data_IF_390304160352
#
_entry.id   IF_390304160352
#
_cell.length_a   1.000
_cell.length_b   1.000
_cell.length_c   1.000
_cell.angle_alpha   90.00
_cell.angle_beta   90.00
_cell.angle_gamma   90.00
#
_symmetry.space_group_name_H-M   'P 1'
#
loop_
_entity.id
_entity.type
_entity.pdbx_description
1 polymer ?
#
# COMPACT_ATOMS: atom_id res chain seq x y z
N UNK A 1 47.87 -39.78 -24.32
CA UNK A 1 47.49 -41.10 -23.44
C UNK A 1 47.67 -40.64 -21.98
N UNK A 2 47.27 -39.47 -21.44
CA UNK A 2 46.03 -39.37 -20.80
C UNK A 2 46.47 -40.32 -19.31
N UNK A 3 46.46 -39.36 -18.36
CA UNK A 3 45.48 -39.23 -16.79
C UNK A 3 46.70 -38.37 -15.80
N UNK A 4 45.14 -38.29 -14.80
CA UNK A 4 45.25 -37.12 -13.99
C UNK A 4 45.29 -35.43 -14.19
N UNK A 5 44.42 -34.82 -14.19
CA UNK A 5 43.84 -34.40 -12.82
C UNK A 5 42.22 -33.86 -13.13
N UNK A 6 41.72 -33.74 -12.44
CA UNK A 6 39.66 -34.11 -12.05
C UNK A 6 39.66 -34.37 -10.33
N UNK A 7 38.87 -32.85 -10.49
CA UNK A 7 38.59 -32.39 -8.55
C UNK A 7 38.84 -31.49 -8.17
N UNK A 8 38.57 -30.28 -8.08
CA UNK A 8 38.30 -29.21 -7.51
C UNK A 8 37.45 -27.89 -8.26
N UNK A 9 36.86 -27.42 -8.15
CA UNK A 9 36.21 -26.24 -8.71
C UNK A 9 34.55 -26.01 -9.06
N UNK A 10 33.68 -27.50 -8.38
CA UNK A 10 32.57 -26.82 -8.87
C UNK A 10 31.48 -26.57 -7.22
N UNK A 11 31.78 -26.58 -6.00
CA UNK A 11 31.64 -26.41 -5.11
C UNK A 11 31.53 -24.88 -4.65
N UNK A 12 32.49 -23.88 -4.61
CA UNK A 12 32.40 -22.91 -4.38
C UNK A 12 31.84 -22.26 -5.33
N UNK A 13 31.63 -22.37 -6.35
CA UNK A 13 30.72 -21.15 -7.46
C UNK A 13 29.02 -21.53 -7.11
N UNK A 14 28.79 -22.51 -6.85
CA UNK A 14 27.22 -22.29 -6.28
C UNK A 14 27.08 -21.34 -4.85
N UNK A 15 27.99 -21.88 -3.82
CA UNK A 15 27.50 -21.01 -2.91
C UNK A 15 27.92 -19.78 -3.29
N UNK A 16 28.76 -18.98 -3.55
CA UNK A 16 28.68 -17.83 -3.95
C UNK A 16 27.20 -17.22 -4.78
N UNK A 17 26.85 -18.35 -5.63
CA UNK A 17 25.69 -17.23 -6.49
C UNK A 17 24.47 -17.27 -5.72
N UNK A 18 24.37 -18.60 -4.40
CA UNK A 18 23.54 -18.24 -3.47
C UNK A 18 23.76 -16.87 -2.66
N UNK A 19 24.86 -16.70 -1.97
CA UNK A 19 24.85 -15.91 -0.92
C UNK A 19 24.98 -14.55 -2.09
N UNK A 20 25.43 -14.50 -3.06
CA UNK A 20 25.09 -13.27 -4.17
C UNK A 20 23.52 -12.97 -4.20
N UNK A 21 22.97 -13.87 -4.49
CA UNK A 21 20.89 -13.80 -4.70
C UNK A 21 20.52 -13.42 -3.14
N UNK A 22 21.01 -13.68 -2.02
CA UNK A 22 20.66 -13.49 -0.35
C UNK A 22 21.62 -12.53 -0.26
N UNK A 23 22.45 -11.88 -0.43
CA UNK A 23 23.00 -10.43 -0.50
C UNK A 23 22.46 -9.89 -1.18
N UNK A 24 22.16 -9.90 -2.48
CA UNK A 24 21.30 -9.37 -3.38
C UNK A 24 19.92 -8.46 -2.64
N UNK A 25 18.92 -9.54 -2.21
CA UNK A 25 18.25 -9.50 -1.32
C UNK A 25 18.34 -8.34 0.05
N UNK A 26 19.39 -8.62 0.87
CA UNK A 26 19.90 -7.56 1.56
C UNK A 26 20.12 -6.41 1.11
N UNK A 27 20.33 -6.34 0.01
CA UNK A 27 21.26 -4.75 -0.89
C UNK A 27 20.21 -4.28 -1.52
N UNK A 28 19.38 -4.68 -2.16
CA UNK A 28 18.71 -3.89 -2.62
C UNK A 28 17.19 -3.01 -1.77
N UNK A 29 17.21 -3.32 -0.51
CA UNK A 29 16.37 -2.39 0.02
C UNK A 29 16.97 -1.42 0.54
N UNK A 30 18.42 -0.59 0.47
CA UNK A 30 18.70 0.70 0.54
C UNK A 30 17.61 1.75 0.60
N UNK A 31 16.78 2.17 1.42
CA UNK A 31 15.39 2.67 0.94
C UNK A 31 16.06 4.64 0.99
N UNK A 32 16.44 5.02 -0.24
CA UNK A 32 17.04 6.07 -0.92
C UNK A 32 15.89 7.03 -0.36
N UNK A 33 16.18 7.81 0.61
CA UNK A 33 15.31 9.00 0.38
C UNK A 33 14.81 10.01 -1.13
N UNK A 34 13.74 9.87 -1.30
CA UNK A 34 13.47 10.50 -2.04
C UNK A 34 13.78 12.15 -2.22
N UNK A 35 13.72 13.20 -3.12
CA UNK A 35 13.64 14.45 -2.97
C UNK A 35 11.68 14.85 -3.09
N UNK A 36 11.81 15.40 -1.45
CA UNK A 36 10.38 16.04 -0.52
C UNK A 36 10.20 17.06 -0.35
N UNK A 37 11.51 18.04 -1.57
CA UNK A 37 11.01 19.49 -1.69
C UNK A 37 9.80 20.30 -1.88
N UNK A 38 9.01 19.09 -2.88
CA UNK A 38 7.83 19.52 -3.90
C UNK A 38 6.90 18.73 -3.00
N UNK A 39 6.60 18.26 -2.06
CA UNK A 39 5.96 17.16 -1.56
C UNK A 39 4.80 18.80 -0.71
N UNK A 40 3.25 18.84 -1.50
CA UNK A 40 2.14 19.09 -0.50
C UNK A 40 1.12 19.50 -1.44
N UNK A 41 0.63 20.40 -0.51
CA UNK A 41 -0.82 20.69 -1.58
C UNK A 41 -1.31 21.95 -2.03
N UNK A 42 -1.21 22.66 -3.23
CA UNK A 42 -1.18 23.61 -4.12
C UNK A 42 -2.43 23.95 -4.65
N UNK A 43 -2.80 25.11 -4.87
CA UNK A 43 -4.10 25.77 -4.91
C UNK A 43 -3.90 26.42 -6.29
N UNK A 44 -4.23 26.09 -7.35
CA UNK A 44 -4.13 26.83 -8.34
C UNK A 44 -5.40 28.59 -8.16
N UNK A 45 -5.18 29.37 -9.26
CA UNK A 45 -5.78 30.33 -9.33
C UNK A 45 -7.05 30.10 -9.65
N UNK A 46 -7.29 29.06 -10.31
CA UNK A 46 -8.76 28.61 -10.70
C UNK A 46 -9.71 28.39 -9.22
N UNK A 47 -8.84 27.95 -8.11
CA UNK A 47 -8.96 27.03 -7.07
C UNK A 47 -9.02 25.88 -6.92
N UNK A 48 -8.80 25.14 -8.19
CA UNK A 48 -8.27 23.51 -8.46
C UNK A 48 -7.11 23.36 -7.39
N UNK A 49 -7.30 21.85 -6.19
CA UNK A 49 -6.91 21.79 -5.22
C UNK A 49 -5.28 20.57 -6.22
N UNK A 50 -4.30 20.90 -6.33
CA UNK A 50 -3.15 19.63 -6.37
C UNK A 50 -2.51 18.89 -5.58
N UNK A 51 -2.19 18.13 -5.63
CA UNK A 51 -1.68 17.19 -4.47
C UNK A 51 -0.24 16.60 -5.09
N UNK A 52 0.88 16.98 -4.80
CA UNK A 52 2.37 16.49 -5.51
C UNK A 52 2.76 15.70 -4.43
N UNK A 53 3.58 14.61 -4.90
CA UNK A 53 4.77 13.79 -3.81
C UNK A 53 5.12 13.13 -4.92
N UNK A 54 6.58 12.92 -4.41
CA UNK A 54 7.63 11.58 -5.08
C UNK A 54 7.39 10.02 -5.27
N UNK A 55 7.46 9.82 -6.57
CA UNK A 55 7.40 8.65 -6.24
C UNK A 55 8.79 7.60 -6.31
N UNK A 56 9.74 7.65 -7.39
CA UNK A 56 10.94 6.97 -7.17
C UNK A 56 11.91 8.02 -8.09
N UNK A 57 13.12 8.04 -7.49
CA UNK A 57 14.30 9.46 -7.75
C UNK A 57 13.38 9.79 -7.71
N UNK A 58 13.74 11.32 -9.28
CA UNK A 58 13.05 12.81 -9.67
C UNK A 58 12.10 12.66 -9.90
N UNK A 59 11.33 11.27 -10.11
CA UNK A 59 10.22 11.47 -10.41
C UNK A 59 8.92 11.75 -9.21
N UNK A 60 8.44 12.66 -9.53
CA UNK A 60 6.84 13.09 -8.86
C UNK A 60 5.60 12.80 -9.11
N UNK A 61 4.44 12.68 -8.55
CA UNK A 61 2.83 12.57 -9.45
C UNK A 61 2.16 13.40 -8.73
N UNK A 62 1.33 14.02 -9.57
CA UNK A 62 0.14 14.53 -8.99
C UNK A 62 -1.18 13.82 -8.83
N UNK A 63 -1.84 14.53 -7.94
CA UNK A 63 -3.15 14.12 -8.13
C UNK A 63 -4.45 15.53 -7.74
N UNK A 64 -5.75 14.98 -8.55
CA UNK A 64 -6.26 16.83 -8.41
C UNK A 64 -8.08 15.64 -8.22
N UNK A 65 -8.84 16.59 -7.21
CA UNK A 65 -9.73 15.96 -6.37
C UNK A 65 -10.73 15.80 -7.41
N UNK A 66 -10.59 15.83 -9.38
CA UNK A 66 -11.47 15.33 -10.15
C UNK A 66 -11.01 13.43 -10.40
N UNK A 67 -9.92 13.09 -9.99
CA UNK A 67 -9.45 11.62 -10.06
C UNK A 67 -8.61 11.79 -10.97
N UNK A 68 -8.66 12.96 -11.85
CA UNK A 68 -7.14 12.94 -12.48
C UNK A 68 -5.72 12.74 -11.60
N UNK A 69 -5.12 11.78 -12.21
CA UNK A 69 -3.65 11.97 -11.17
C UNK A 69 -2.77 11.58 -12.92
N UNK A 70 -1.40 11.77 -12.84
CA UNK A 70 -0.16 11.32 -13.36
C UNK A 70 1.32 11.87 -13.23
N UNK A 71 1.85 10.80 -13.51
CA UNK A 71 3.54 11.04 -13.53
C UNK A 71 3.85 12.43 -13.91
N UNK A 72 5.07 12.85 -13.48
CA UNK A 72 5.34 14.60 -13.55
C UNK A 72 7.20 13.70 -13.78
N UNK A 73 7.69 13.65 -14.94
CA UNK A 73 8.98 13.13 -15.75
C UNK A 73 9.50 14.83 -15.18
N UNK A 74 11.41 14.58 -14.85
CA UNK A 74 11.74 15.50 -14.76
C UNK A 74 12.18 16.05 -16.17
N UNK A 75 12.37 17.21 -16.55
CA UNK A 75 13.34 17.95 -17.64
C UNK A 75 14.32 18.75 -17.70
N UNK A 76 14.02 19.03 -15.86
CA UNK A 76 15.31 20.26 -15.41
C UNK A 76 14.50 19.92 -13.67
N UNK A 77 15.68 20.55 -13.05
CA UNK A 77 15.41 20.80 -11.70
C UNK A 77 14.37 21.05 -11.09
N UNK A 78 13.18 22.06 -11.77
CA UNK A 78 12.11 22.20 -11.43
C UNK A 78 11.13 22.58 -12.58
N UNK A 79 11.47 21.69 -13.78
CA UNK A 79 10.44 21.61 -14.37
C UNK A 79 10.03 20.21 -14.99
N UNK A 80 8.99 20.00 -15.12
CA UNK A 80 8.66 18.86 -15.37
C UNK A 80 7.52 18.68 -16.36
N UNK A 81 7.10 17.09 -17.26
CA UNK A 81 6.66 17.46 -18.19
C UNK A 81 5.43 15.79 -17.79
N UNK A 82 4.25 15.54 -17.92
CA UNK A 82 3.46 14.41 -18.17
C UNK A 82 2.63 14.20 -19.43
N UNK A 83 2.83 13.10 -19.81
CA UNK A 83 1.68 12.36 -20.08
C UNK A 83 0.48 11.98 -19.77
N UNK A 84 -0.16 11.24 -20.71
CA UNK A 84 -1.24 10.34 -20.58
C UNK A 84 -1.14 9.38 -19.06
N UNK A 85 -1.89 9.68 -18.00
CA UNK A 85 -1.87 8.47 -16.85
C UNK A 85 -0.53 8.54 -15.91
N UNK A 86 -0.28 7.02 -15.71
CA UNK A 86 1.03 7.09 -14.41
C UNK A 86 2.18 6.74 -15.31
N UNK A 87 1.59 5.87 -16.83
CA UNK A 87 2.95 5.40 -17.23
C UNK A 87 2.78 6.10 -18.48
N UNK A 88 2.01 6.94 -18.87
CA UNK A 88 2.12 7.90 -20.28
C UNK A 88 3.44 9.16 -20.19
N UNK A 89 4.61 8.62 -21.01
CA UNK A 89 4.97 10.46 -21.15
C UNK A 89 4.90 11.02 -22.63
N UNK A 90 4.03 10.36 -23.25
CA UNK A 90 3.76 10.97 -24.81
C UNK A 90 1.93 10.97 -25.22
N UNK A 91 1.48 11.73 -25.73
CA UNK A 91 1.92 13.01 -25.80
C UNK A 91 2.15 13.77 -24.65
N UNK A 92 2.61 14.62 -24.88
CA UNK A 92 2.88 15.67 -23.54
C UNK A 92 2.02 16.20 -23.39
N UNK A 93 0.58 16.25 -22.19
CA UNK A 93 -0.57 16.69 -21.95
C UNK A 93 -0.19 17.88 -20.70
N UNK A 94 0.75 17.91 -19.72
CA UNK A 94 1.63 18.75 -19.22
C UNK A 94 2.46 18.98 -19.23
N UNK A 95 2.61 20.41 -18.59
CA UNK A 95 4.04 20.94 -18.61
C UNK A 95 3.78 21.93 -16.78
N UNK A 96 4.72 21.53 -15.97
CA UNK A 96 4.89 22.32 -14.61
C UNK A 96 5.76 22.78 -14.35
N UNK A 97 5.89 23.91 -14.05
CA UNK A 97 7.34 24.68 -13.64
C UNK A 97 7.18 24.89 -11.94
N UNK A 98 8.27 24.44 -11.23
CA UNK A 98 8.18 25.41 -9.74
C UNK A 98 8.81 26.43 -9.58
N UNK A 99 8.53 27.52 -8.91
CA UNK A 99 9.74 28.47 -8.88
C UNK A 99 10.66 28.70 -8.01
N UNK A 100 11.96 29.69 -8.64
CA UNK A 100 13.27 29.38 -8.13
C UNK A 100 13.72 30.30 -6.72
N UNK A 101 12.76 30.78 -5.78
CA UNK A 101 12.93 31.97 -4.87
C UNK A 101 13.75 31.22 -3.74
N UNK A 102 13.95 30.02 -4.02
CA UNK A 102 15.40 28.91 -3.34
C UNK A 102 15.49 28.41 -3.67
N UNK A 103 17.24 27.71 -4.24
CA UNK A 103 17.62 26.54 -4.37
C UNK A 103 17.88 25.20 -3.22
N UNK A 104 17.45 25.97 -1.65
CA UNK A 104 17.52 25.14 -0.78
C UNK A 104 16.23 24.58 -0.18
N UNK A 105 14.83 25.78 -0.81
CA UNK A 105 13.71 25.47 0.23
C UNK A 105 12.56 24.44 -0.98
N UNK A 106 11.58 24.40 -0.06
CA UNK A 106 10.27 23.85 -0.99
C UNK A 106 10.00 24.73 -2.02
N UNK A 107 9.42 24.62 -3.06
CA UNK A 107 8.71 25.84 -4.14
C UNK A 107 7.43 26.47 -3.41
N UNK A 108 7.22 27.50 -3.55
CA UNK A 108 6.31 28.42 -3.00
C UNK A 108 5.18 28.38 -3.98
N UNK A 109 5.53 27.98 -5.09
CA UNK A 109 4.63 28.52 -6.48
C UNK A 109 4.93 27.22 -7.63
N UNK A 110 3.93 27.19 -8.32
CA UNK A 110 3.94 26.67 -9.85
C UNK A 110 2.77 26.72 -10.71
N UNK A 111 3.83 26.50 -11.75
CA UNK A 111 2.76 27.07 -13.02
C UNK A 111 2.40 25.53 -13.90
N UNK A 112 1.21 25.94 -13.86
CA UNK A 112 0.44 24.36 -14.40
C UNK A 112 0.27 25.03 -15.86
N UNK A 113 0.68 24.44 -16.87
CA UNK A 113 0.03 24.07 -18.36
C UNK A 113 0.09 23.15 -18.92
N UNK A 114 -1.46 22.40 -18.91
CA UNK A 114 -1.98 21.95 -20.18
C UNK A 114 -1.40 21.99 -21.54
N UNK A 115 -1.44 21.16 -22.12
CA UNK A 115 -1.46 21.15 -23.70
C UNK A 115 -2.43 21.87 -24.74
N UNK A 116 -3.47 21.79 -24.04
CA UNK A 116 -4.75 22.19 -24.08
C UNK A 116 -5.54 23.34 -23.46
N UNK A 117 -4.89 24.07 -23.61
CA UNK A 117 -5.25 25.15 -22.41
C UNK A 117 -4.47 26.03 -22.05
N UNK A 118 -4.65 27.48 -21.59
CA UNK A 118 -3.93 28.42 -20.83
C UNK A 118 -2.99 28.12 -19.69
N UNK A 119 -1.93 28.55 -19.40
CA UNK A 119 -0.77 28.30 -18.18
C UNK A 119 -1.96 29.00 -16.90
N UNK A 120 -2.05 27.82 -16.26
CA UNK A 120 -3.07 28.70 -14.41
C UNK A 120 -1.28 28.61 -13.49
N UNK A 121 -0.98 29.76 -13.05
CA UNK A 121 -0.43 30.13 -11.95
C UNK A 121 -1.27 29.41 -11.17
N UNK A 122 0.01 28.73 -9.68
CA UNK A 122 -0.68 28.09 -8.39
C UNK A 122 0.23 28.63 -7.50
N UNK A 123 -0.02 28.72 -5.98
CA UNK A 123 0.46 28.79 -4.72
C UNK A 123 0.49 27.50 -3.90
N UNK A 124 1.39 27.46 -3.47
CA UNK A 124 1.24 26.04 -2.16
C UNK A 124 0.62 26.33 -1.06
N UNK A 125 -0.16 25.51 -0.53
CA UNK A 125 -0.70 25.91 0.78
C UNK A 125 0.00 25.67 1.96
N UNK A 126 0.39 26.77 2.44
CA UNK A 126 1.38 26.75 3.64
C UNK A 126 0.59 25.92 4.86
N UNK A 127 1.04 24.51 4.92
CA UNK A 127 0.46 23.50 5.62
C UNK A 127 1.76 23.49 7.07
N UNK A 128 1.33 23.77 8.14
CA UNK A 128 2.50 23.30 8.91
C UNK A 128 2.31 21.85 8.89
N UNK A 129 4.00 21.52 8.64
CA UNK A 129 4.71 20.07 9.26
C UNK A 129 5.64 19.71 10.63
N UNK A 130 5.11 19.02 11.07
CA UNK A 130 5.82 18.67 12.76
C UNK A 130 6.45 17.02 12.35
N UNK A 131 7.76 17.39 11.74
CA UNK A 131 8.06 15.90 11.91
C UNK A 131 8.70 15.41 13.36
N UNK A 132 8.56 13.89 13.52
CA UNK A 132 9.04 13.46 14.99
C UNK A 132 9.19 12.16 14.78
N UNK A 133 9.56 11.70 15.76
CA UNK A 133 9.39 10.02 16.41
C UNK A 133 8.46 9.56 17.55
N UNK A 134 7.71 8.66 17.28
CA UNK A 134 6.36 8.13 18.27
C UNK A 134 7.79 7.14 18.93
N UNK A 135 7.57 6.85 20.21
CA UNK A 135 7.95 5.26 20.97
C UNK A 135 6.67 4.16 21.23
N UNK A 136 7.03 3.54 20.69
CA UNK A 136 6.28 2.27 20.44
C UNK A 136 7.01 0.45 20.77
N UNK A 137 7.14 0.64 22.11
CA UNK A 137 7.78 0.02 23.56
C UNK A 137 9.35 0.50 23.29
N UNK A 138 10.23 -0.75 22.27
CA UNK A 138 11.38 -0.12 22.35
C UNK A 138 11.91 0.38 20.59
N UNK A 139 10.76 0.73 20.02
CA UNK A 139 10.74 1.13 18.68
C UNK A 139 10.57 2.18 18.77
N UNK A 140 11.37 2.91 17.51
CA UNK A 140 10.88 4.53 17.70
C UNK A 140 10.22 4.15 16.38
N UNK A 141 8.67 5.19 15.96
CA UNK A 141 8.12 5.50 14.72
C UNK A 141 8.35 6.60 14.37
N UNK A 142 9.40 6.74 12.76
CA UNK A 142 9.00 8.00 12.13
C UNK A 142 7.64 8.26 11.61
N UNK A 143 7.15 9.85 12.42
CA UNK A 143 6.17 10.29 11.65
C UNK A 143 6.32 12.04 11.48
N UNK A 144 5.40 11.88 10.72
CA UNK A 144 4.89 13.82 9.95
C UNK A 144 3.34 14.16 10.63
N UNK A 145 3.47 14.98 10.94
CA UNK A 145 2.12 15.44 11.51
C UNK A 145 2.12 16.65 10.64
N UNK A 146 1.02 16.25 9.71
CA UNK A 146 0.74 17.51 8.98
C UNK A 146 -0.94 18.46 8.69
N UNK A 147 -0.51 19.97 10.13
CA UNK A 147 -1.79 20.65 10.28
C UNK A 147 -2.50 21.43 9.51
N UNK A 148 -3.97 21.41 9.45
CA UNK A 148 -4.57 22.07 8.88
C UNK A 148 -4.46 23.78 8.66
N UNK A 149 -4.92 24.98 7.83
CA UNK A 149 -5.21 26.10 8.13
C UNK A 149 -6.28 26.36 9.13
N UNK A 150 -6.03 26.84 10.02
CA UNK A 150 -7.25 27.17 11.26
C UNK A 150 -6.74 27.69 12.67
N UNK A 151 -7.77 27.43 13.59
CA UNK A 151 -7.72 27.66 14.70
C UNK A 151 -7.93 25.84 15.46
N UNK A 152 -6.78 25.57 16.34
CA UNK A 152 -6.40 24.08 17.40
C UNK A 152 -7.85 24.77 18.58
N UNK A 153 -8.11 23.09 19.37
CA UNK A 153 -7.47 22.08 18.43
C UNK A 153 -8.40 21.37 17.09
N UNK A 154 -7.20 20.84 16.50
CA UNK A 154 -8.16 20.33 15.32
C UNK A 154 -8.59 18.91 15.44
N UNK A 155 -9.48 18.11 14.64
CA UNK A 155 -9.98 16.40 14.48
C UNK A 155 -8.62 16.26 13.99
N UNK A 156 -8.15 14.89 14.28
CA UNK A 156 -7.27 14.53 13.22
C UNK A 156 -7.39 13.17 11.71
N UNK A 157 -6.84 12.35 11.50
CA UNK A 157 -6.77 10.86 11.45
C UNK A 157 -4.89 10.50 11.26
N UNK A 158 -5.02 9.77 11.69
CA UNK A 158 -3.63 8.89 11.02
C UNK A 158 -3.90 7.89 10.10
N UNK A 159 -3.41 8.08 9.34
CA UNK A 159 -2.89 7.14 7.92
C UNK A 159 -1.89 5.71 8.29
N UNK A 160 -2.81 4.36 8.49
CA UNK A 160 -2.24 3.08 8.08
C UNK A 160 -1.77 2.98 7.10
N UNK A 161 -0.60 3.03 6.61
CA UNK A 161 -0.38 2.80 5.42
C UNK A 161 -0.37 1.23 4.94
N UNK A 162 -0.30 0.53 3.31
CA UNK A 162 -0.36 -0.67 3.15
C UNK A 162 0.80 -1.57 2.95
N UNK A 163 1.24 -2.75 2.31
CA UNK A 163 2.17 -3.81 2.68
C UNK A 163 3.28 -2.95 2.05
N UNK A 164 4.89 -3.21 2.10
CA UNK A 164 6.17 -2.81 1.09
C UNK A 164 6.52 -1.90 2.69
N UNK A 165 7.84 -1.79 2.13
CA UNK A 165 9.16 -1.04 3.26
C UNK A 165 9.51 0.06 2.88
N UNK A 166 8.29 1.12 1.88
CA UNK A 166 8.65 2.87 1.63
C UNK A 166 8.26 3.34 2.78
N UNK A 167 8.60 4.61 2.77
CA UNK A 167 8.53 6.14 3.46
C UNK A 167 7.18 6.12 2.95
N UNK A 168 5.74 5.83 3.94
CA UNK A 168 4.33 6.54 3.90
C UNK A 168 4.90 8.21 4.31
N UNK A 169 5.85 8.46 5.56
CA UNK A 169 5.63 9.88 5.60
C UNK A 169 6.62 10.83 4.39
N UNK A 170 7.15 10.23 3.50
CA UNK A 170 7.83 10.94 2.30
C UNK A 170 6.94 10.63 1.48
N UNK A 171 5.92 9.62 1.15
CA UNK A 171 5.24 9.53 -0.03
C UNK A 171 4.06 9.13 -0.40
N UNK A 172 2.92 9.71 1.12
CA UNK A 172 1.73 9.32 1.15
C UNK A 172 0.77 10.97 0.89
N UNK A 173 0.37 11.57 -0.61
CA UNK A 173 -0.18 12.62 -0.67
C UNK A 173 -1.34 12.73 0.20
N UNK A 174 -2.32 11.49 0.45
CA UNK A 174 -3.17 12.18 1.55
C UNK A 174 -3.44 12.58 2.86
N UNK A 175 -2.09 13.18 3.37
CA UNK A 175 -1.76 13.78 4.51
C UNK A 175 -1.72 15.68 4.13
N UNK A 176 -1.57 15.58 2.74
CA UNK A 176 -1.80 17.03 2.08
C UNK A 176 -3.46 16.91 2.07
N UNK A 177 -3.68 16.06 1.41
CA UNK A 177 -5.49 15.91 0.74
C UNK A 177 -6.01 16.41 1.90
N UNK A 178 -5.98 15.49 3.48
CA UNK A 178 -6.38 15.67 4.36
C UNK A 178 -6.85 17.39 5.31
N UNK A 179 -5.06 17.52 5.59
CA UNK A 179 -4.85 18.89 5.60
C UNK A 179 -5.30 20.42 5.33
N UNK A 180 -5.07 19.76 3.94
CA UNK A 180 -5.51 21.05 3.21
C UNK A 180 -7.67 21.17 3.03
N UNK A 181 -7.99 20.02 3.41
CA UNK A 181 -9.43 20.28 4.23
C UNK A 181 -9.66 20.30 5.45
N UNK A 182 -8.92 20.74 6.10
CA UNK A 182 -8.96 21.17 7.45
C UNK A 182 -8.91 19.97 8.75
N UNK A 183 -8.09 18.90 8.45
CA UNK A 183 -8.56 17.79 9.04
C UNK A 183 -6.80 17.64 9.40
N UNK A 184 -6.07 17.51 10.62
CA UNK A 184 -4.78 17.41 10.56
C UNK A 184 -5.09 15.85 10.31
N UNK A 185 -3.61 16.01 9.85
CA UNK A 185 -3.52 14.17 9.43
C UNK A 185 -1.66 13.84 10.00
N UNK A 186 -1.73 13.18 10.79
CA UNK A 186 -0.63 12.20 10.94
C UNK A 186 -0.24 10.78 10.32
N UNK A 187 0.88 11.25 9.83
CA UNK A 187 1.57 10.04 8.71
C UNK A 187 2.48 9.50 9.27
N UNK A 188 2.91 7.78 9.53
CA UNK A 188 3.89 7.12 9.98
C UNK A 188 4.31 6.14 9.56
N UNK A 189 5.53 6.08 9.31
CA UNK A 189 6.71 4.88 8.63
C UNK A 189 5.97 3.82 9.72
N UNK A 190 5.51 2.35 9.41
CA UNK A 190 5.40 1.21 10.52
C UNK A 190 6.44 0.98 10.59
N UNK A 191 7.26 -0.21 11.75
CA UNK A 191 8.44 -1.11 11.96
C UNK A 191 8.94 -1.17 10.97
N UNK A 192 10.02 -0.78 10.58
CA UNK A 192 11.23 -1.50 9.79
C UNK A 192 10.76 -0.92 8.35
N UNK A 193 9.88 0.11 8.42
CA UNK A 193 9.94 1.12 6.86
C UNK A 193 10.52 2.24 7.13
N UNK A 194 10.90 2.56 5.99
CA UNK A 194 11.48 3.96 5.51
C UNK A 194 11.93 4.66 6.68
N UNK A 195 11.97 5.49 7.43
CA UNK A 195 12.49 5.89 8.30
C UNK A 195 12.84 4.97 9.93
N UNK A 196 11.77 4.01 10.54
CA UNK A 196 11.26 3.81 11.57
C UNK A 196 12.59 2.71 11.84
N UNK A 197 12.41 2.49 13.66
CA UNK A 197 13.30 1.47 13.51
C UNK A 197 12.94 -0.05 13.62
N UNK A 198 13.43 -1.28 14.22
CA UNK A 198 12.91 -2.43 13.99
C UNK A 198 12.71 -3.03 12.42
N UNK A 199 12.36 -4.73 12.86
CA UNK A 199 12.46 -5.22 10.92
C UNK A 199 10.82 -5.01 10.55
N UNK A 200 10.67 -5.19 9.36
CA UNK A 200 9.31 -5.05 8.38
C UNK A 200 8.34 -6.73 8.31
N UNK A 201 7.38 -6.46 9.20
CA UNK A 201 6.95 -7.93 9.57
C UNK A 201 5.49 -7.39 8.99
N UNK A 202 4.20 -8.31 8.91
CA UNK A 202 2.58 -8.19 8.36
C UNK A 202 2.19 -9.16 9.52
N UNK A 203 2.67 -8.83 11.19
CA UNK A 203 1.78 -9.05 12.04
C UNK A 203 1.10 -8.20 12.55
N UNK A 204 -0.19 -8.13 12.10
CA UNK A 204 -1.09 -7.31 12.59
C UNK A 204 -1.57 -6.97 13.97
N UNK A 205 -1.33 -7.79 14.74
CA UNK A 205 -2.03 -7.55 16.44
C UNK A 205 -0.39 -6.88 16.75
N UNK A 206 0.56 -6.81 16.39
CA UNK A 206 2.03 -6.07 16.75
C UNK A 206 1.83 -4.94 15.64
N UNK A 207 1.28 -4.65 14.22
CA UNK A 207 0.91 -3.07 13.26
C UNK A 207 0.20 -2.08 14.01
N UNK A 208 -1.37 -3.01 14.52
CA UNK A 208 -2.06 -2.33 15.37
C UNK A 208 -1.69 -1.81 16.60
N UNK A 209 -0.78 -2.27 17.56
CA UNK A 209 0.11 -1.52 18.77
C UNK A 209 0.84 -0.58 18.33
N UNK A 210 1.30 -0.73 17.21
CA UNK A 210 2.20 0.37 16.39
C UNK A 210 1.05 1.68 16.80
N UNK A 211 0.16 1.47 15.56
CA UNK A 211 -1.40 2.21 15.67
C UNK A 211 -1.40 2.53 16.90
N UNK A 212 -2.12 2.15 17.43
CA UNK A 212 -2.43 2.62 19.09
C UNK A 212 -1.26 3.36 20.00
N UNK A 213 0.52 3.44 19.61
CA UNK A 213 0.88 4.04 19.97
C UNK A 213 1.37 5.36 19.50
N UNK A 214 0.87 5.05 17.85
CA UNK A 214 1.04 7.04 17.27
C UNK A 214 -0.51 7.47 18.05
N UNK A 215 -1.78 6.80 18.10
CA UNK A 215 -3.14 7.50 18.73
C UNK A 215 -2.67 8.01 19.87
N UNK A 216 -2.24 7.49 20.93
CA UNK A 216 -1.64 8.06 22.06
C UNK A 216 -0.65 9.46 22.27
N UNK A 217 0.16 9.17 21.15
CA UNK A 217 0.80 9.97 20.82
C UNK A 217 0.01 11.61 20.41
N UNK A 218 -0.49 11.07 19.62
CA UNK A 218 -1.25 12.13 19.18
C UNK A 218 -1.53 12.77 20.14
N UNK A 219 -2.72 12.30 20.86
CA UNK A 219 -3.35 12.44 21.85
C UNK A 219 -2.94 13.85 22.76
N UNK A 220 -1.42 13.62 22.57
CA UNK A 220 -0.82 14.76 24.17
C UNK A 220 -0.55 16.32 23.22
N UNK A 221 -0.83 16.39 22.03
CA UNK A 221 -0.40 17.28 21.09
C UNK A 221 -1.55 18.47 21.43
N UNK A 222 -1.12 19.38 21.74
CA UNK A 222 -1.54 20.50 21.56
C UNK A 222 -2.34 21.41 20.42
N UNK A 223 -2.35 20.46 19.78
CA UNK A 223 -2.59 21.15 18.27
C UNK A 223 -3.94 20.10 18.24
N UNK A 224 -3.92 18.86 18.61
CA UNK A 224 -5.36 17.96 18.22
C UNK A 224 -6.49 18.24 19.16
N UNK A 225 -7.51 17.43 18.90
CA UNK A 225 -8.86 17.07 19.40
C UNK A 225 -8.61 15.70 19.65
N UNK A 226 -8.26 15.20 21.55
CA UNK A 226 -8.09 13.96 21.58
C UNK A 226 -9.33 13.02 21.81
N UNK A 227 -10.82 14.03 21.39
CA UNK A 227 -12.03 13.70 21.22
C UNK A 227 -12.41 12.81 19.56
N UNK A 228 -11.42 13.64 18.59
CA UNK A 228 -11.67 13.39 17.19
C UNK A 228 -10.44 13.26 16.62
N UNK A 229 -10.35 11.60 16.91
CA UNK A 229 -8.94 11.22 16.40
C UNK A 229 -10.03 9.61 15.58
N UNK A 230 -9.55 9.79 14.27
CA UNK A 230 -10.40 8.76 12.94
C UNK A 230 -8.58 8.47 12.53
N UNK A 231 -8.95 6.47 12.29
CA UNK A 231 -7.92 5.53 11.28
C UNK A 231 -8.68 5.65 9.81
N UNK A 232 -7.64 5.93 9.24
CA UNK A 232 -7.95 5.31 8.05
C UNK A 232 -6.73 4.96 7.21
N UNK A 233 -7.16 3.56 7.20
CA UNK A 233 -6.24 2.35 6.83
C UNK A 233 -6.70 2.11 5.20
N UNK A 234 -5.11 1.76 4.15
CA UNK A 234 -5.25 1.94 2.68
C UNK A 234 -4.80 -0.06 2.89
N UNK A 235 -5.02 -0.58 1.71
CA UNK A 235 -4.93 -1.73 1.20
C UNK A 235 -4.54 -2.75 2.87
N UNK A 236 -3.60 -3.67 2.59
CA UNK A 236 -2.96 -4.10 4.11
C UNK A 236 -3.40 -3.13 5.78
N UNK A 237 -3.33 -1.87 5.70
CA UNK A 237 -3.86 -1.13 6.65
C UNK A 237 -5.78 -1.14 7.02
N UNK A 238 -6.29 -1.99 6.24
CA UNK A 238 -7.46 -2.77 6.11
C UNK A 238 -7.64 -3.87 7.45
N UNK A 239 -6.69 -4.28 7.85
CA UNK A 239 -6.38 -5.22 8.89
C UNK A 239 -6.45 -3.98 10.14
N UNK A 240 -5.56 -3.55 10.16
CA UNK A 240 -4.73 -2.75 10.90
C UNK A 240 -5.34 -1.82 11.52
N UNK A 241 -6.19 -0.82 11.05
CA UNK A 241 -7.21 -0.03 11.28
C UNK A 241 -7.62 -0.16 12.22
N UNK A 242 -8.72 -1.27 11.70
CA UNK A 242 -10.23 -1.71 12.81
C UNK A 242 -9.48 -2.33 13.84
N UNK A 243 -8.57 -3.37 13.87
CA UNK A 243 -7.95 -3.80 14.87
C UNK A 243 -7.16 -2.65 15.96
N UNK A 244 -7.04 -1.71 15.62
CA UNK A 244 -6.31 -0.71 16.51
C UNK A 244 -7.34 0.05 17.19
N UNK A 245 -8.28 0.38 16.47
CA UNK A 245 -9.75 0.88 16.81
C UNK A 245 -10.50 0.20 17.61
N UNK A 246 -10.45 -0.90 17.72
CA UNK A 246 -10.99 -2.10 18.92
C UNK A 246 -10.14 -1.82 19.79
N UNK A 247 -9.02 -1.70 20.15
CA UNK A 247 -7.90 -1.78 20.93
C UNK A 247 -7.53 -0.01 22.14
N UNK A 248 -7.85 0.78 20.88
CA UNK A 248 -8.20 2.61 21.49
C UNK A 248 -9.47 2.46 21.40
N UNK A 249 -9.95 2.67 22.78
CA UNK A 249 -11.43 3.26 22.87
C UNK A 249 -11.29 4.95 22.65
N UNK A 250 -12.57 5.17 21.97
CA UNK A 250 -12.60 6.96 21.42
C UNK A 250 -12.24 6.96 20.45
N UNK A 251 -11.96 5.97 19.60
CA UNK A 251 -11.31 6.53 18.05
C UNK A 251 -13.09 7.08 17.27
N UNK A 252 -13.11 8.08 16.95
CA UNK A 252 -14.21 8.93 16.50
C UNK A 252 -14.65 8.26 15.29
N UNK A 253 -13.82 7.41 14.46
CA UNK A 253 -14.44 6.61 13.09
C UNK A 253 -12.93 5.69 12.45
N UNK A 254 -13.34 5.19 11.67
CA UNK A 254 -12.78 4.40 10.96
C UNK A 254 -12.70 3.99 9.24
N UNK A 255 -11.80 4.57 8.66
CA UNK A 255 -11.86 4.65 6.84
C UNK A 255 -11.38 3.60 6.40
N UNK A 256 -11.67 2.64 5.52
CA UNK A 256 -10.85 1.68 5.11
C UNK A 256 -11.30 2.07 3.40
N UNK A 257 -10.20 1.69 2.91
CA UNK A 257 -10.01 1.90 1.62
C UNK A 257 -8.97 0.65 0.67
N UNK A 258 -9.95 0.31 -0.13
CA UNK A 258 -9.37 -1.24 -0.63
C UNK A 258 -8.53 -2.04 0.21
N UNK A 259 -9.65 -2.39 1.62
CA UNK A 259 -8.77 -3.16 2.67
C UNK A 259 -9.50 -4.69 2.76
N UNK A 260 -8.82 -5.75 2.78
CA UNK A 260 -9.71 -7.19 2.75
C UNK A 260 -10.57 -7.23 3.98
N UNK A 261 -11.50 -8.06 3.95
CA UNK A 261 -12.16 -8.04 5.10
C UNK A 261 -12.48 -9.90 4.87
N UNK A 262 -11.22 -10.50 4.40
CA UNK A 262 -10.52 -12.11 4.80
C UNK A 262 -9.35 -12.13 5.19
N UNK A 263 -9.16 -13.20 5.43
CA UNK A 263 -7.43 -13.60 5.94
C UNK A 263 -6.53 -13.73 4.70
N UNK A 264 -5.08 -13.46 4.92
CA UNK A 264 -4.50 -13.29 4.03
C UNK A 264 -4.40 -14.35 2.91
N UNK A 265 -4.90 -16.02 3.38
CA UNK A 265 -4.58 -17.11 2.66
C UNK A 265 -5.59 -16.87 1.59
N UNK A 266 -7.06 -16.40 2.07
CA UNK A 266 -7.74 -16.10 0.69
C UNK A 266 -7.35 -14.72 -0.33
N UNK A 267 -6.83 -14.19 0.65
CA UNK A 267 -5.84 -13.16 -0.71
C UNK A 267 -5.06 -13.90 -1.42
N UNK A 268 -4.40 -14.66 -1.06
CA UNK A 268 -3.40 -15.34 -1.48
C UNK A 268 -3.98 -16.56 -2.65
N UNK A 269 -5.18 -17.14 -2.19
CA UNK A 269 -6.18 -17.67 -2.73
C UNK A 269 -6.59 -17.02 -3.94
N UNK A 270 -7.18 -15.92 -3.95
CA UNK A 270 -7.75 -14.98 -4.91
C UNK A 270 -6.67 -14.71 -6.40
N UNK A 271 -5.27 -14.13 -6.06
CA UNK A 271 -4.16 -13.63 -6.68
C UNK A 271 -3.83 -14.87 -7.57
N UNK A 272 -3.73 -16.33 -7.75
CA UNK A 272 -3.62 -17.17 -8.41
C UNK A 272 -4.62 -17.49 -8.88
N UNK A 273 -6.21 -17.59 -8.54
CA UNK A 273 -7.34 -18.12 -9.34
C UNK A 273 -8.04 -16.62 -10.47
N UNK A 274 -7.38 -15.48 -10.14
CA UNK A 274 -7.94 -14.94 -11.23
C UNK A 274 -6.70 -14.50 -12.22
N UNK A 275 -5.90 -15.12 -11.91
CA UNK A 275 -4.73 -15.28 -13.11
C UNK A 275 -4.67 -16.00 -14.05
N UNK A 276 -5.36 -17.37 -13.33
CA UNK A 276 -5.91 -18.27 -14.10
C UNK A 276 -7.05 -18.05 -15.14
N UNK A 277 -8.07 -17.32 -14.55
CA UNK A 277 -9.34 -17.21 -14.82
C UNK A 277 -9.39 -15.96 -16.07
N UNK A 278 -8.31 -15.04 -16.03
CA UNK A 278 -8.24 -13.95 -16.89
C UNK A 278 -7.36 -15.00 -18.19
N UNK A 279 -6.70 -15.64 -18.23
CA UNK A 279 -5.70 -16.29 -19.05
C UNK A 279 -6.84 -17.14 -19.57
N UNK A 280 -8.18 -17.42 -19.24
CA UNK A 280 -8.95 -18.61 -19.82
C UNK A 280 -9.27 -19.48 -19.47
N UNK A 281 -8.22 -20.20 -18.22
CA UNK A 281 -8.12 -21.74 -17.14
C UNK A 281 -9.21 -21.78 -17.14
N UNK A 282 -9.38 -23.29 -17.07
CA UNK A 282 -11.24 -23.54 -16.30
C UNK A 282 -10.58 -24.31 -15.26
N UNK A 283 -12.19 -25.25 -14.66
CA UNK A 283 -11.79 -25.62 -13.17
C UNK A 283 -10.86 -26.87 -13.15
N UNK A 284 -10.44 -27.31 -14.21
CA UNK A 284 -9.54 -28.49 -14.06
C UNK A 284 -8.05 -27.49 -13.26
N UNK A 285 -7.58 -27.22 -14.17
CA UNK A 285 -6.35 -26.16 -14.00
C UNK A 285 -6.45 -25.47 -12.26
N UNK A 286 -7.96 -24.86 -12.02
CA UNK A 286 -8.25 -24.04 -10.43
C UNK A 286 -7.97 -25.04 -9.46
N UNK A 287 -8.17 -26.77 -10.19
CA UNK A 287 -8.35 -27.42 -9.12
C UNK A 287 -7.27 -28.30 -8.72
N UNK A 288 -6.02 -28.26 -9.98
CA UNK A 288 -4.51 -28.27 -9.79
C UNK A 288 -3.74 -27.59 -8.26
N UNK A 289 -4.03 -26.01 -9.27
CA UNK A 289 -3.55 -25.11 -8.51
C UNK A 289 -3.79 -25.05 -7.00
N UNK A 290 -5.05 -25.32 -6.67
CA UNK A 290 -5.91 -25.64 -5.34
C UNK A 290 -4.95 -26.37 -4.38
N UNK A 291 -5.09 -27.92 -5.02
CA UNK A 291 -4.02 -28.23 -4.70
C UNK A 291 -2.74 -28.36 -4.26
N UNK A 292 -2.08 -27.35 -4.86
CA UNK A 292 -0.30 -27.28 -4.61
C UNK A 292 -0.66 -26.29 -3.41
N UNK A 293 -1.90 -25.49 -3.94
CA UNK A 293 -1.81 -24.02 -2.28
C UNK A 293 -2.00 -24.89 -1.20
N UNK A 294 -2.95 -25.97 -1.18
CA UNK A 294 -3.17 -26.44 0.22
C UNK A 294 -1.99 -26.97 1.11
N UNK A 295 -0.84 -27.67 -0.18
CA UNK A 295 0.44 -27.90 0.79
C UNK A 295 1.18 -26.85 0.87
N UNK A 296 1.38 -25.73 0.51
CA UNK A 296 1.91 -24.71 0.73
C UNK A 296 1.13 -24.24 2.02
N UNK A 297 0.08 -24.00 2.00
CA UNK A 297 -0.94 -23.44 3.19
C UNK A 297 -0.29 -24.35 4.52
N UNK A 298 -0.63 -25.50 4.09
CA UNK A 298 0.04 -26.20 5.43
C UNK A 298 1.32 -26.24 5.64
N UNK A 299 2.58 -25.68 4.90
CA UNK A 299 3.97 -25.83 5.14
C UNK A 299 3.94 -24.61 6.20
N UNK A 300 3.40 -23.63 5.25
CA UNK A 300 3.63 -21.98 5.45
C UNK A 300 3.06 -21.24 6.72
N UNK A 301 2.07 -21.95 6.93
CA UNK A 301 0.36 -21.55 7.56
C UNK A 301 0.45 -22.63 8.81
N UNK A 302 0.66 -23.51 8.34
CA UNK A 302 0.24 -24.54 9.84
C UNK A 302 1.63 -25.74 10.53
N UNK A 303 2.83 -24.98 10.15
CA UNK A 303 4.22 -25.39 10.38
C UNK A 303 4.50 -27.08 9.97
N UNK A 304 3.28 -27.79 8.62
CA UNK A 304 3.66 -29.44 8.33
C UNK A 304 4.75 -29.47 7.75
N UNK A 305 5.31 -30.20 8.05
CA UNK A 305 6.87 -30.75 7.16
C UNK A 305 6.33 -31.73 5.83
N UNK A 306 5.31 -31.03 4.93
CA UNK A 306 5.15 -31.93 3.28
C UNK A 306 5.93 -30.83 2.66
N UNK A 307 7.26 -30.91 2.99
CA UNK A 307 8.21 -30.50 1.31
C UNK A 307 8.56 -31.30 0.78
N UNK A 308 8.28 -32.62 0.72
CA UNK A 308 8.92 -34.21 -0.07
C UNK A 308 6.83 -34.11 -0.78
N UNK A 309 6.14 -33.36 -0.50
CA UNK A 309 5.06 -33.48 -1.22
C UNK A 309 4.74 -32.81 -2.08
N UNK A 310 5.51 -31.37 -1.60
CA UNK A 310 5.30 -30.36 -2.36
C UNK A 310 6.15 -30.99 -4.01
N UNK A 311 7.65 -31.12 -3.50
CA UNK A 311 8.38 -31.67 -4.72
C UNK A 311 7.91 -32.52 -5.62
N UNK A 312 6.91 -34.00 -5.16
CA UNK A 312 6.53 -34.55 -6.04
C UNK A 312 5.12 -33.66 -6.59
N UNK A 313 4.29 -33.48 -6.22
CA UNK A 313 3.84 -32.82 -7.20
C UNK A 313 3.81 -31.30 -7.82
N UNK A 314 4.62 -30.83 -7.04
CA UNK A 314 5.38 -29.52 -8.56
C UNK A 314 6.18 -30.29 -9.76
N UNK A 315 6.47 -31.67 -9.75
CA UNK A 315 7.26 -32.20 -10.67
C UNK A 315 6.24 -32.71 -11.30
N UNK A 316 5.02 -33.31 -10.78
CA UNK A 316 3.85 -33.53 -11.64
C UNK A 316 3.22 -32.57 -12.63
N UNK A 317 3.26 -31.24 -12.05
CA UNK A 317 2.32 -29.82 -12.75
C UNK A 317 3.34 -28.65 -13.03
N UNK A 318 4.85 -28.73 -12.72
CA UNK A 318 5.24 -28.07 -13.92
C UNK A 318 5.65 -27.31 -15.19
N UNK A 319 5.68 -28.86 -15.59
CA UNK A 319 5.37 -28.46 -16.84
C UNK A 319 3.79 -28.28 -17.81
N UNK A 320 2.59 -27.80 -16.94
CA UNK A 320 1.49 -27.78 -17.18
C UNK A 320 1.16 -26.08 -17.43
N UNK A 321 0.66 -25.90 -18.86
CA UNK A 321 0.90 -25.09 -19.35
C UNK A 321 -0.06 -23.59 -17.84
N UNK A 322 -0.59 -24.26 -16.64
CA UNK A 322 -1.56 -23.31 -15.97
C UNK A 322 -0.45 -23.06 -14.78
N UNK A 323 0.47 -23.58 -14.57
CA UNK A 323 1.50 -23.35 -13.86
C UNK A 323 2.14 -22.10 -13.99
N UNK A 324 2.54 -22.22 -15.28
CA UNK A 324 3.15 -21.04 -15.72
C UNK A 324 2.38 -19.47 -16.17
N UNK A 325 1.25 -20.11 -16.31
CA UNK A 325 -0.01 -19.40 -15.99
C UNK A 325 0.36 -18.42 -14.61
N UNK A 326 -0.17 -19.12 -13.57
CA UNK A 326 0.10 -18.48 -12.24
C UNK A 326 2.04 -17.63 -12.02
N UNK A 327 2.17 -17.80 -12.76
CA UNK A 327 3.62 -17.37 -12.31
C UNK A 327 3.33 -15.37 -12.64
N UNK A 328 4.26 -15.19 -10.87
CA UNK A 328 3.96 -13.41 -11.10
C UNK A 328 2.26 -13.02 -10.69
N UNK A 329 1.57 -14.04 -10.58
CA UNK A 329 -0.09 -13.52 -9.62
C UNK A 329 0.50 -13.41 -8.04
N UNK A 330 -0.04 -12.22 -7.36
CA UNK A 330 0.08 -12.15 -6.41
C UNK A 330 -0.41 -13.10 -5.21
N UNK A 331 0.44 -14.59 -5.14
CA UNK A 331 0.22 -15.57 -4.37
C UNK A 331 1.31 -16.14 -4.59
N UNK A 332 1.25 -17.23 -3.24
CA UNK A 332 2.66 -17.47 -2.97
C UNK A 332 2.41 -18.66 -4.08
N UNK A 333 1.53 -19.50 -4.63
CA UNK A 333 1.77 -20.56 -5.85
C UNK A 333 2.61 -19.71 -6.72
N UNK A 334 2.20 -18.13 -7.20
CA UNK A 334 2.65 -17.52 -8.04
C UNK A 334 4.00 -17.48 -7.81
N UNK A 335 4.54 -16.70 -7.17
CA UNK A 335 5.96 -16.70 -6.50
C UNK A 335 6.73 -17.85 -6.48
N UNK A 336 6.18 -19.32 -6.00
CA UNK A 336 6.97 -20.70 -6.50
C UNK A 336 7.55 -21.04 -7.78
N UNK A 337 6.10 -20.79 -8.63
CA UNK A 337 6.07 -20.93 -10.25
C UNK A 337 7.37 -20.19 -10.99
N UNK A 338 7.03 -18.31 -10.38
CA UNK A 338 7.73 -17.85 -10.67
C UNK A 338 9.53 -17.75 -10.48
N UNK A 339 9.65 -18.06 -9.50
CA UNK A 339 11.08 -18.01 -8.84
C UNK A 339 12.26 -18.24 -9.22
N UNK A 340 11.72 -20.05 -9.96
CA UNK A 340 12.75 -21.40 -9.92
C UNK A 340 13.40 -21.48 -8.87
N UNK A 341 12.72 -21.37 -8.49
CA UNK A 341 13.59 -21.51 -6.27
C UNK A 341 14.66 -22.68 -6.13
N UNK A 342 15.13 -23.76 -6.52
CA UNK A 342 15.24 -24.82 -5.68
C UNK A 342 14.41 -25.21 -4.26
N UNK A 343 13.54 -26.08 -4.28
CA UNK A 343 13.17 -26.16 -2.84
C UNK A 343 13.99 -26.45 -1.31
N UNK A 344 14.97 -26.99 -1.41
CA UNK A 344 15.75 -27.03 -0.84
C UNK A 344 16.58 -25.99 -0.01
N UNK A 345 16.52 -24.79 -0.81
CA UNK A 345 16.92 -23.42 -0.87
C UNK A 345 15.45 -22.90 -0.21
N UNK A 346 14.36 -22.90 -0.40
CA UNK A 346 13.31 -22.38 -0.14
C UNK A 346 12.89 -22.90 1.34
N UNK A 347 13.22 -24.66 1.40
CA UNK A 347 12.94 -24.65 3.07
C UNK A 347 13.91 -24.24 4.01
N UNK A 348 15.25 -24.01 3.75
CA UNK A 348 16.37 -23.53 4.55
C UNK A 348 15.93 -21.83 4.37
N UNK A 349 15.60 -21.18 3.76
CA UNK A 349 14.72 -20.09 3.61
C UNK A 349 13.80 -19.33 4.91
N UNK A 350 12.76 -20.60 4.88
CA UNK A 350 11.70 -20.78 5.56
C UNK A 350 12.18 -20.74 7.15
N UNK A 351 12.75 -22.03 7.01
CA UNK A 351 13.31 -22.36 8.33
C UNK A 351 14.35 -21.17 9.14
N UNK A 352 14.94 -20.65 8.23
CA UNK A 352 15.49 -19.12 8.43
C UNK A 352 14.54 -17.99 8.99
N UNK A 353 13.56 -17.84 8.14
CA UNK A 353 13.07 -16.63 8.48
C UNK A 353 11.87 -17.11 10.04
N UNK A 354 11.50 -18.58 9.87
CA UNK A 354 10.64 -18.95 11.47
C UNK A 354 11.68 -19.79 12.76
N UNK A 355 13.23 -19.04 12.63
CA UNK A 355 13.91 -19.07 13.87
C UNK A 355 13.76 -18.52 14.85
N UNK A 356 12.65 -17.22 14.99
CA UNK A 356 11.93 -16.54 16.05
C UNK A 356 11.09 -16.15 16.37
N UNK A 357 10.57 -16.06 17.64
CA UNK A 357 9.34 -16.21 18.34
C UNK A 357 8.19 -15.15 17.32
N UNK A 358 9.00 -14.07 16.71
CA UNK A 358 7.86 -13.28 15.74
C UNK A 358 7.34 -13.70 14.39
N UNK A 359 6.45 -14.48 14.02
CA UNK A 359 5.64 -14.68 12.83
C UNK A 359 5.79 -13.76 11.56
N UNK A 360 6.76 -13.61 10.61
CA UNK A 360 6.88 -12.67 9.57
C UNK A 360 5.49 -12.18 9.14
N UNK A 361 4.39 -13.05 8.80
CA UNK A 361 2.79 -12.83 8.64
C UNK A 361 2.06 -13.35 8.85
N UNK A 362 0.86 -12.98 9.83
CA UNK A 362 -0.04 -13.47 10.17
C UNK A 362 -1.07 -13.55 9.16
N UNK A 363 -1.12 -14.74 8.49
CA UNK A 363 -1.76 -15.24 7.69
C UNK A 363 -2.86 -15.70 7.80
N UNK A 364 -3.19 -16.14 9.33
CA UNK A 364 -4.72 -16.65 9.44
C UNK A 364 -5.26 -15.77 10.30
N UNK A 365 -4.63 -14.50 10.50
CA UNK A 365 -5.76 -13.51 11.06
C UNK A 365 -6.84 -13.51 10.03
N UNK A 366 -8.21 -13.72 11.22
CA UNK A 366 -9.58 -13.23 10.30
C UNK A 366 -9.82 -11.87 11.49
N UNK A 367 -10.44 -11.03 10.44
CA UNK A 367 -10.96 -9.27 10.67
C UNK A 367 -12.03 -9.55 10.82
N UNK A 368 -13.06 -10.88 10.66
CA UNK A 368 -14.54 -10.94 11.01
C UNK A 368 -14.69 -10.88 12.49
N UNK A 369 -14.11 -11.47 13.55
CA UNK A 369 -14.27 -11.25 15.20
C UNK A 369 -14.03 -9.35 15.97
N UNK A 370 -12.91 -9.05 14.69
CA UNK A 370 -12.87 -7.73 15.07
C UNK A 370 -13.69 -6.73 14.65
N UNK A 371 -14.06 -6.55 13.63
CA UNK A 371 -15.30 -5.98 13.08
C UNK A 371 -16.60 -5.95 13.57
N UNK A 372 -17.09 -7.61 13.49
CA UNK A 372 -18.54 -7.79 14.30
C UNK A 372 -18.68 -6.82 15.67
N UNK A 373 -17.41 -6.84 16.61
CA UNK A 373 -17.64 -6.14 17.90
C UNK A 373 -17.41 -4.86 18.02
N UNK A 374 -16.91 -3.96 16.40
CA UNK A 374 -16.72 -2.93 16.37
C UNK A 374 -17.67 -1.74 16.34
N UNK A 375 -17.89 -0.85 17.42
CA UNK A 375 -18.73 0.02 17.49
C UNK A 375 -18.95 1.08 17.12
N UNK A 376 -17.53 1.56 16.48
CA UNK A 376 -16.94 2.82 15.45
C UNK A 376 -17.54 2.93 14.10
N UNK A 377 -18.00 3.81 13.89
CA UNK A 377 -18.45 3.99 12.93
C UNK A 377 -17.89 3.88 11.96
N UNK A 378 -17.88 3.47 10.52
CA UNK A 378 -16.60 2.70 9.28
C UNK A 378 -17.14 2.99 7.69
N UNK A 379 -16.74 3.53 7.01
CA UNK A 379 -16.82 3.24 5.61
C UNK A 379 -15.61 2.77 4.86
N UNK A 380 -16.39 1.59 4.27
CA UNK A 380 -15.42 0.61 3.62
C UNK A 380 -15.54 0.95 1.70
N UNK A 381 -14.41 1.31 1.29
CA UNK A 381 -14.49 1.59 0.07
C UNK A 381 -13.47 0.69 -0.67
N UNK A 382 -14.24 -0.02 -2.12
CA UNK A 382 -13.76 -0.69 -2.50
C UNK A 382 -13.61 -0.67 -4.06
N UNK A 383 -12.85 -1.11 -4.76
CA UNK A 383 -12.57 -1.09 -6.78
C UNK A 383 -13.82 -2.59 -6.63
N UNK A 384 -14.86 -1.94 -7.69
CA UNK A 384 -15.70 -3.54 -8.70
C UNK A 384 -14.42 -4.14 -9.50
N UNK A 385 -13.31 -3.91 -10.06
CA UNK A 385 -12.50 -4.71 -10.66
C UNK A 385 -10.91 -4.94 -10.26
N UNK A 386 -10.79 -4.95 -8.70
CA UNK A 386 -10.02 -5.23 -8.11
C UNK A 386 -9.04 -6.62 -7.98
N UNK A 387 -8.36 -6.63 -8.97
CA UNK A 387 -7.72 -7.97 -8.86
C UNK A 387 -6.29 -8.40 -7.85
N UNK A 388 -6.31 -7.41 -7.09
CA UNK A 388 -5.44 -7.57 -6.05
C UNK A 388 -6.17 -8.34 -4.71
N UNK A 389 -7.32 -8.34 -4.74
CA UNK A 389 -8.14 -8.56 -3.62
C UNK A 389 -9.76 -9.26 -3.91
N UNK A 390 -9.83 -10.47 -2.86
CA UNK A 390 -11.56 -10.81 -3.19
C UNK A 390 -12.68 -9.51 -2.70
N UNK A 391 -12.42 -8.52 -3.49
CA UNK A 391 -13.67 -7.16 -2.75
C UNK A 391 -15.00 -7.92 -3.01
N UNK A 392 -15.37 -8.79 -3.75
CA UNK A 392 -17.09 -9.43 -3.68
C UNK A 392 -17.07 -10.00 -2.04
N UNK A 393 -16.17 -10.82 -2.01
CA UNK A 393 -16.21 -11.70 -0.58
C UNK A 393 -16.20 -10.72 0.86
N UNK A 394 -15.42 -9.85 0.69
CA UNK A 394 -15.05 -8.71 1.54
C UNK A 394 -16.19 -7.84 2.06
N UNK A 395 -16.91 -7.12 0.11
CA UNK A 395 -18.13 -6.65 0.59
C UNK A 395 -19.46 -7.34 1.03
N UNK A 396 -20.18 -8.41 1.17
CA UNK A 396 -20.56 -9.60 1.09
C UNK A 396 -20.50 -9.62 2.79
N UNK A 397 -19.43 -10.06 3.55
CA UNK A 397 -19.07 -9.85 4.64
C UNK A 397 -19.26 -8.64 5.71
N UNK A 398 -19.32 -7.52 4.77
CA UNK A 398 -19.50 -6.19 5.43
C UNK A 398 -20.64 -5.88 5.37
N UNK A 399 -21.58 -6.37 4.31
CA UNK A 399 -23.19 -6.51 4.35
C UNK A 399 -23.97 -7.20 5.72
N UNK A 400 -23.16 -8.28 5.79
CA UNK A 400 -23.93 -9.40 6.83
C UNK A 400 -23.53 -8.50 8.24
N UNK A 401 -22.43 -7.83 8.02
CA UNK A 401 -22.47 -7.36 9.77
C UNK A 401 -23.34 -6.12 10.01
N UNK A 402 -23.15 -5.23 8.56
CA UNK A 402 -24.05 -4.22 8.56
C UNK A 402 -25.60 -4.33 9.01
N UNK A 403 -26.25 -5.86 8.19
CA UNK A 403 -27.43 -5.85 8.35
C UNK A 403 -27.48 -6.93 9.94
N UNK A 404 -26.38 -6.89 10.36
CA UNK A 404 -26.62 -7.65 11.90
C UNK A 404 -26.49 -6.37 13.27
N UNK A 405 -26.47 -4.71 12.51
CA UNK A 405 -26.70 -3.65 12.66
C UNK A 405 -25.22 -2.99 13.58
N UNK A 406 -23.86 -3.19 12.64
CA UNK A 406 -22.76 -2.55 12.54
C UNK A 406 -22.57 -1.22 12.21
N UNK A 407 -22.05 -0.19 12.55
CA UNK A 407 -21.85 0.98 11.55
C UNK A 407 -21.45 1.14 10.69
N UNK A 408 -21.96 0.59 9.52
CA UNK A 408 -20.72 0.00 8.38
C UNK A 408 -21.56 1.32 7.45
N UNK A 409 -20.89 1.66 6.45
CA UNK A 409 -20.85 2.28 5.65
C UNK A 409 -19.84 1.62 4.14
N UNK A 410 -20.40 1.36 2.79
CA UNK A 410 -20.20 1.08 1.86
C UNK A 410 -20.08 1.79 0.75
N UNK A 411 -18.82 1.86 0.11
CA UNK A 411 -18.89 2.35 -1.12
C UNK A 411 -18.16 1.41 -2.24
N UNK A 412 -18.98 1.28 -3.63
CA UNK A 412 -18.34 0.29 -4.42
C UNK A 412 -17.60 1.99 -5.34
N UNK A 413 -16.72 1.71 -6.01
CA UNK A 413 -16.28 1.91 -7.73
C UNK A 413 -16.26 1.23 -8.29
N UNK A 414 -17.82 0.96 -9.40
CA UNK A 414 -17.64 -0.39 -10.06
C UNK A 414 -16.56 -0.67 -10.92
N UNK A 415 -15.84 0.36 -11.95
CA UNK A 415 -14.92 0.26 -12.70
C UNK A 415 -13.46 0.46 -12.03
N UNK A 416 -13.23 0.65 -10.61
CA UNK A 416 -12.08 0.57 -10.26
C UNK A 416 -11.07 -0.37 -9.67
N UNK A 417 -10.40 -0.61 -10.09
CA UNK A 417 -8.89 -1.26 -9.03
C UNK A 417 -8.75 -0.89 -7.50
N UNK A 418 -7.81 -1.95 -7.51
CA UNK A 418 -7.37 -1.64 -6.20
C UNK A 418 -6.04 -0.40 -6.05
N UNK A 419 -6.29 0.50 -5.02
CA UNK A 419 -6.06 2.06 -5.26
C UNK A 419 -6.98 2.86 -5.69
N UNK A 420 -8.29 2.30 -5.83
CA UNK A 420 -9.33 3.12 -6.83
C UNK A 420 -8.94 3.78 -7.88
N UNK A 421 -8.06 2.86 -8.66
CA UNK A 421 -7.24 3.18 -9.71
C UNK A 421 -8.56 2.79 -11.14
N UNK A 422 -8.18 3.70 -11.88
CA UNK A 422 -8.70 3.35 -13.42
C UNK A 422 -7.83 3.33 -14.22
N UNK A 423 -7.93 2.64 -15.16
CA UNK A 423 -7.05 1.78 -16.11
C UNK A 423 -7.77 1.99 -17.76
N UNK A 424 -6.81 1.76 -18.68
CA UNK A 424 -7.52 1.86 -19.70
C UNK A 424 -6.36 0.55 -20.51
N UNK A 425 -6.93 -0.38 -21.13
CA UNK A 425 -6.34 -1.62 -21.82
C UNK A 425 -7.34 -2.79 -21.26
N UNK A 426 -7.07 -3.25 -22.33
CA UNK A 426 -7.59 -5.13 -22.62
C UNK A 426 -7.09 -6.08 -21.01
N UNK A 427 -6.05 -6.29 -20.59
CA UNK A 427 -5.30 -7.15 -19.86
C UNK A 427 -4.56 -6.82 -18.46
N UNK A 428 -4.36 -7.21 -17.64
CA UNK A 428 -3.68 -6.79 -16.31
C UNK A 428 -2.29 -6.20 -16.92
N UNK A 429 -1.57 -6.76 -17.80
CA UNK A 429 0.15 -6.45 -18.44
C UNK A 429 0.10 -5.12 -18.75
N UNK A 430 -1.02 -4.67 -20.20
CA UNK A 430 -0.74 -3.97 -20.89
C UNK A 430 -1.53 -2.44 -20.57
N UNK A 431 -2.39 -2.37 -19.41
CA UNK A 431 -3.46 -1.72 -19.30
C UNK A 431 -2.31 -0.16 -18.29
N UNK A 432 -2.51 0.79 -18.83
CA UNK A 432 -2.25 2.01 -18.28
C UNK A 432 -3.44 2.88 -17.55
N UNK A 433 -2.80 3.18 -16.56
CA UNK A 433 -3.34 3.62 -14.71
C UNK A 433 -3.64 5.08 -15.63
N UNK A 434 -4.97 5.78 -15.79
CA UNK A 434 -5.73 7.06 -16.57
C UNK A 434 -5.78 7.74 -15.36
N UNK A 435 -5.58 7.46 -14.00
CA UNK A 435 -5.99 8.20 -12.42
C UNK A 435 -7.53 7.49 -11.38
N UNK A 436 -7.58 8.14 -10.76
CA UNK A 436 -8.36 7.76 -9.37
C UNK A 436 -10.06 7.50 -9.90
N UNK A 437 -10.89 6.93 -9.80
CA UNK A 437 -12.32 6.82 -9.73
C UNK A 437 -13.04 8.56 -9.58
N UNK A 438 -13.78 9.06 -10.41
CA UNK A 438 -14.15 10.02 -9.85
C UNK A 438 -14.79 10.22 -9.10
N UNK A 439 -14.83 11.85 -8.01
CA UNK A 439 -15.30 11.32 -6.43
C UNK A 439 -14.56 10.68 -5.28
N UNK A 440 -13.82 9.59 -5.52
CA UNK A 440 -13.01 9.40 -5.10
C UNK A 440 -12.27 10.02 -4.00
N UNK A 441 -11.81 10.89 -3.82
CA UNK A 441 -11.29 11.91 -3.17
C UNK A 441 -12.03 12.78 -2.31
N UNK A 442 -12.71 13.17 -2.99
CA UNK A 442 -14.30 13.95 -2.31
C UNK A 442 -15.04 13.13 -1.13
N UNK A 443 -15.26 12.02 -1.78
CA UNK A 443 -15.53 11.05 -0.72
C UNK A 443 -15.42 11.12 0.74
N UNK A 444 -13.74 10.71 0.63
CA UNK A 444 -12.85 10.36 1.64
C UNK A 444 -12.83 11.77 2.61
N UNK A 445 -12.77 12.79 1.89
CA UNK A 445 -12.59 13.94 2.65
C UNK A 445 -13.96 14.46 3.15
N UNK A 446 -15.32 14.36 2.43
CA UNK A 446 -16.38 14.78 2.95
C UNK A 446 -17.04 14.36 4.18
N UNK A 447 -16.39 12.82 3.89
CA UNK A 447 -17.06 11.67 5.04
C UNK A 447 -16.12 11.79 6.48
N UNK A 448 -14.99 11.83 6.25
CA UNK A 448 -14.25 12.25 7.35
C UNK A 448 -14.60 13.54 8.14
N UNK A 449 -14.91 14.66 7.48
CA UNK A 449 -15.87 16.04 7.36
C UNK A 449 -16.52 15.64 8.43
N UNK A 450 -17.19 15.07 7.53
CA UNK A 450 -18.62 15.36 8.92
C UNK A 450 -18.72 14.23 10.29
N UNK A 451 -18.03 13.26 9.97
CA UNK A 451 -17.41 12.56 11.67
C UNK A 451 -17.31 13.33 12.49
N UNK A 452 -15.84 14.51 11.68
CA UNK A 452 -15.65 15.33 12.50
C UNK A 452 -16.22 16.54 13.20
N UNK A 453 -17.21 16.86 12.76
CA UNK A 453 -18.24 17.74 12.72
C UNK A 453 -17.91 18.97 12.04
N UNK A 454 -17.47 19.24 10.63
CA UNK A 454 -16.81 20.33 10.02
C UNK A 454 -17.51 20.86 9.32
N UNK A 455 -18.42 20.11 8.66
CA UNK A 455 -19.59 20.55 7.65
C UNK A 455 -20.27 21.79 7.76
N UNK A 456 -21.30 22.56 7.50
CA UNK A 456 -21.55 23.76 7.53
C UNK A 456 -22.92 23.38 8.63
#
# INVERSE_FOLDING_TARGET
>A
MERFIGKKGCGAICAFVVLAGVVTWFAFFRYDPPDTRFNGAYRLDDGRLVLVTPREGEVLRYRMMSGRSGTLWAEAERAYESGPGWDGREPVELRVNFDERSNEGPPTRLRWRPADGPEQPGHRIDLPEIFSTIPAGELTLRCKLVLPIGRAPHPAVILVHGSGKESAVDTYYMAYLFAANGIATLVYDKRGTGGSTGDYNQNFHLLSDDTVAAVEWLRTRPEIDPGNIHLAGYSQGGWIAPLAASKSPGIRSVLINYGPMVPITEEDRWGYRYALEEKGFGDEALAEADRVNEILGDIFDHGEDRWDELALVLDEVEDEPWFDAVAGSDSMLGYVAGSKMPLWVARLYYKWMTRGDEVFADRLYDPVPTVSKLETPSLWIFGGKDSSMPSADSIKILEDLRAAGRPIDIKIFPDAEHGILLYEGDGLSDRASIGYAPGYLDLQVQWLRRQSGLDP
#
